data_IF_633524182411
#
_entry.id   IF_633524182411
#
_cell.length_a   1.000
_cell.length_b   1.000
_cell.length_c   1.000
_cell.angle_alpha   90.00
_cell.angle_beta   90.00
_cell.angle_gamma   90.00
#
_symmetry.space_group_name_H-M   'P 1'
#
loop_
_entity.id
_entity.type
_entity.pdbx_description
1 polymer ?
#
# COMPACT_ATOMS: atom_id res chain seq x y z
N UNK A 1 -0.88 2.69 -13.50
CA UNK A 1 -0.22 0.97 -13.49
C UNK A 1 1.24 0.66 -12.46
N UNK A 2 0.93 0.05 -11.74
CA UNK A 2 2.77 -0.82 -11.58
C UNK A 2 3.18 -2.00 -11.71
N UNK A 3 4.15 -2.04 -11.62
CA UNK A 3 4.53 -3.43 -12.20
C UNK A 3 5.86 -3.75 -12.18
N UNK A 4 6.09 -4.92 -11.47
CA UNK A 4 7.27 -5.59 -10.83
C UNK A 4 7.57 -6.46 -12.37
N UNK A 5 9.05 -6.64 -13.03
CA UNK A 5 9.54 -7.82 -13.87
C UNK A 5 10.77 -7.89 -13.49
N UNK A 6 10.90 -9.24 -13.08
CA UNK A 6 12.33 -9.88 -12.82
C UNK A 6 13.06 -9.43 -11.40
N UNK A 7 12.27 -8.92 -10.54
CA UNK A 7 12.57 -8.01 -9.40
C UNK A 7 13.08 -8.58 -8.60
N UNK A 8 14.56 -8.31 -7.88
CA UNK A 8 15.28 -9.36 -7.27
C UNK A 8 16.22 -8.61 -6.97
N UNK A 9 15.89 -8.77 -5.42
CA UNK A 9 16.63 -7.66 -4.21
C UNK A 9 17.61 -9.50 -3.40
N UNK A 10 18.67 -9.17 -3.86
CA UNK A 10 20.17 -9.29 -2.69
C UNK A 10 20.48 -8.65 -1.39
N UNK A 11 20.52 -8.95 -0.45
CA UNK A 11 21.17 -7.79 0.19
C UNK A 11 23.14 -8.21 0.79
N UNK A 12 23.34 -6.98 1.43
CA UNK A 12 25.27 -7.59 1.69
C UNK A 12 25.68 -8.77 2.43
N UNK A 13 24.75 -9.02 2.99
CA UNK A 13 24.36 -9.83 4.03
C UNK A 13 24.05 -11.04 3.50
N UNK A 14 24.15 -11.46 2.10
CA UNK A 14 23.49 -12.13 1.23
C UNK A 14 22.29 -12.77 1.23
N UNK A 15 21.26 -12.38 2.15
CA UNK A 15 20.36 -12.14 1.90
C UNK A 15 19.19 -12.20 0.98
N UNK A 16 18.48 -13.33 -0.08
CA UNK A 16 17.76 -13.18 -1.01
C UNK A 16 16.46 -12.79 -0.52
N UNK A 17 16.02 -11.39 -0.50
CA UNK A 17 14.79 -11.10 0.22
C UNK A 17 13.87 -11.05 -0.93
N UNK A 18 13.76 -10.54 -2.10
CA UNK A 18 13.03 -10.63 -3.48
C UNK A 18 13.84 -11.23 -4.42
N UNK A 19 13.27 -12.56 -5.37
CA UNK A 19 13.16 -13.50 -5.97
C UNK A 19 12.47 -13.53 -7.03
N UNK A 20 12.87 -12.60 -8.61
CA UNK A 20 12.21 -12.59 -9.55
C UNK A 20 10.82 -12.41 -9.62
N UNK A 21 10.39 -11.51 -8.58
CA UNK A 21 9.08 -10.92 -8.67
C UNK A 21 8.82 -10.23 -9.80
N UNK A 22 7.52 -10.77 -10.38
CA UNK A 22 6.61 -10.71 -11.29
C UNK A 22 5.01 -10.01 -10.85
N UNK A 23 5.01 -9.07 -11.12
CA UNK A 23 3.30 -9.01 -10.74
C UNK A 23 3.18 -7.64 -11.78
N UNK A 24 1.68 -7.28 -11.96
CA UNK A 24 1.30 -6.00 -12.51
C UNK A 24 -0.14 -5.62 -11.81
N UNK A 25 -0.34 -4.47 -11.12
CA UNK A 25 -1.17 -3.58 -11.16
C UNK A 25 -1.79 -2.67 -12.27
N UNK A 26 -3.20 -3.12 -12.48
CA UNK A 26 -3.88 -1.89 -13.12
C UNK A 26 -4.54 -0.98 -12.33
N UNK A 27 -5.05 0.26 -13.43
CA UNK A 27 -5.74 1.31 -13.08
C UNK A 27 -7.21 0.70 -12.40
N UNK A 28 -7.57 1.00 -11.47
CA UNK A 28 -9.10 0.56 -10.61
C UNK A 28 -8.95 -0.59 -10.35
N UNK A 29 -7.98 -0.98 -9.80
CA UNK A 29 -7.10 -2.48 -9.61
C UNK A 29 -6.55 -2.71 -7.84
N UNK A 30 -6.99 -3.64 -6.68
CA UNK A 30 -6.34 -3.36 -5.92
C UNK A 30 -5.77 -4.93 -5.56
N UNK A 31 -4.63 -4.85 -5.63
CA UNK A 31 -3.55 -6.14 -5.41
C UNK A 31 -2.86 -6.17 -3.82
N UNK A 32 -3.38 -7.27 -3.60
CA UNK A 32 -2.38 -7.47 -2.04
C UNK A 32 -1.90 -8.55 -2.00
N UNK A 33 -0.97 -8.20 -2.14
CA UNK A 33 0.48 -9.51 -1.07
C UNK A 33 0.18 -9.74 0.02
N UNK A 34 -0.44 -10.79 -0.04
CA UNK A 34 -0.30 -11.85 1.14
C UNK A 34 1.04 -12.37 1.53
N UNK A 35 1.29 -12.53 2.68
CA UNK A 35 2.31 -12.94 3.13
C UNK A 35 2.97 -12.94 4.75
N UNK A 36 3.18 -13.94 5.71
CA UNK A 36 4.40 -14.04 6.70
C UNK A 36 5.08 -12.39 6.92
N UNK A 37 5.41 -12.35 8.08
CA UNK A 37 6.79 -11.48 8.53
C UNK A 37 8.04 -12.37 7.15
N UNK A 38 8.73 -11.34 6.80
CA UNK A 38 10.24 -11.83 6.15
C UNK A 38 9.62 -12.36 4.76
N UNK A 39 8.23 -12.41 4.88
CA UNK A 39 8.05 -12.93 2.89
C UNK A 39 8.55 -11.80 1.51
N UNK A 40 9.06 -10.89 2.34
CA UNK A 40 9.35 -9.60 0.91
C UNK A 40 8.62 -8.52 0.56
N UNK A 41 7.17 -8.85 1.16
CA UNK A 41 6.70 -7.57 1.10
C UNK A 41 6.93 -6.01 1.21
N UNK A 42 7.54 -5.98 2.08
CA UNK A 42 7.85 -4.45 2.38
C UNK A 42 9.55 -3.84 1.50
N UNK A 43 10.34 -5.11 1.46
CA UNK A 43 11.20 -5.10 0.10
C UNK A 43 10.85 -4.24 -0.82
N UNK A 44 9.85 -5.69 -1.72
CA UNK A 44 9.19 -4.89 -2.78
C UNK A 44 8.62 -3.36 -2.81
N UNK A 45 7.99 -3.15 -1.67
CA UNK A 45 7.12 -1.40 -1.69
C UNK A 45 8.42 -0.70 -1.75
N UNK A 46 10.08 -0.93 -0.98
CA UNK A 46 10.86 -0.12 -0.88
C UNK A 46 11.46 0.54 -2.17
N UNK A 47 11.82 -1.09 -2.99
CA UNK A 47 11.90 -1.09 -4.57
C UNK A 47 11.18 -0.13 -5.37
N UNK A 48 9.60 -0.53 -5.34
CA UNK A 48 8.91 0.82 -5.82
C UNK A 48 8.92 1.64 -5.52
N UNK A 49 9.20 2.20 -4.47
CA UNK A 49 9.60 3.69 -3.72
C UNK A 49 11.08 3.88 -4.36
N UNK A 50 12.17 2.99 -4.76
CA UNK A 50 13.37 3.68 -4.65
C UNK A 50 13.92 3.98 -3.33
N UNK A 51 13.48 3.32 -2.35
CA UNK A 51 14.63 3.58 -0.80
C UNK A 51 15.48 2.53 -1.31
N UNK A 52 15.24 1.34 -1.71
CA UNK A 52 16.67 0.66 -2.07
C UNK A 52 16.40 0.06 -3.75
N UNK A 53 17.96 -0.08 -4.16
CA UNK A 53 18.31 -0.41 -5.27
C UNK A 53 17.63 -1.82 -5.71
N UNK A 54 17.20 -2.05 -6.97
CA UNK A 54 17.28 -3.43 -7.14
C UNK A 54 18.62 -4.01 -7.46
N UNK A 55 18.88 -5.88 -6.88
CA UNK A 55 19.90 -6.33 -7.57
C UNK A 55 20.21 -6.85 -9.00
N UNK A 56 18.38 -6.90 -9.44
CA UNK A 56 18.35 -7.43 -10.78
C UNK A 56 17.03 -6.88 -11.12
N UNK A 57 16.48 -6.81 -12.62
CA UNK A 57 14.98 -6.25 -12.76
C UNK A 57 14.57 -5.21 -12.47
N UNK A 58 13.62 -4.65 -12.63
CA UNK A 58 12.83 -3.60 -12.12
C UNK A 58 11.73 -3.23 -11.94
N UNK A 59 11.35 -2.33 -10.94
CA UNK A 59 10.15 -1.44 -10.47
C UNK A 59 9.30 -0.52 -11.31
N UNK A 60 8.23 -0.47 -12.06
CA UNK A 60 7.77 0.18 -12.61
C UNK A 60 6.28 1.21 -12.14
N UNK A 61 6.46 2.30 -12.54
CA UNK A 61 5.10 3.21 -11.83
C UNK A 61 4.93 3.98 -13.10
N UNK A 62 3.68 3.52 -13.59
CA UNK A 62 2.78 4.63 -14.90
C UNK A 62 3.95 4.27 -16.38
N UNK A 63 5.00 3.14 -16.17
CA UNK A 63 5.82 3.37 -17.53
C UNK A 63 6.95 3.78 -17.02
N UNK A 64 7.72 4.20 -16.41
CA UNK A 64 8.14 4.98 -15.25
C UNK A 64 9.45 4.22 -14.62
N UNK A 65 10.30 3.56 -15.11
CA UNK A 65 11.75 2.90 -14.37
C UNK A 65 12.23 3.44 -13.06
N UNK A 66 11.65 2.77 -11.49
CA UNK A 66 11.86 3.85 -10.57
C UNK A 66 13.71 4.00 -10.02
N UNK A 67 14.37 3.03 -10.53
CA UNK A 67 15.45 3.49 -9.74
C UNK A 67 16.23 4.14 -10.97
N UNK A 68 15.81 3.98 -12.38
CA UNK A 68 15.99 5.32 -13.76
C UNK A 68 15.75 6.75 -13.13
N UNK A 69 14.64 7.12 -13.12
CA UNK A 69 13.78 8.40 -12.89
C UNK A 69 12.91 8.38 -11.51
N UNK A 70 13.53 8.27 -10.49
CA UNK A 70 12.96 8.43 -9.04
C UNK A 70 12.08 9.80 -8.80
N UNK A 71 12.18 10.93 -8.88
CA UNK A 71 11.66 11.58 -8.72
C UNK A 71 10.77 11.86 -9.99
N UNK A 72 10.43 11.43 -11.16
CA UNK A 72 9.39 11.10 -11.75
C UNK A 72 8.28 10.27 -11.28
N UNK A 73 8.98 9.07 -11.00
CA UNK A 73 8.08 8.21 -10.25
C UNK A 73 7.48 8.58 -9.17
N UNK A 74 7.91 8.91 -8.52
CA UNK A 74 7.65 9.59 -7.54
C UNK A 74 6.29 10.40 -7.06
N UNK A 75 6.63 11.01 -8.30
CA UNK A 75 5.26 11.99 -8.69
C UNK A 75 3.79 11.14 -9.11
N UNK A 76 4.12 9.85 -9.62
CA UNK A 76 2.85 9.04 -9.96
C UNK A 76 2.40 7.90 -8.92
N UNK A 77 3.05 8.33 -7.96
CA UNK A 77 2.53 7.02 -6.31
C UNK A 77 2.28 7.86 -5.33
N UNK A 78 1.66 8.03 -4.26
CA UNK A 78 1.14 8.06 -2.84
C UNK A 78 1.44 7.18 -2.17
N UNK A 79 2.37 7.27 -1.00
CA UNK A 79 2.40 6.34 -0.29
C UNK A 79 2.03 6.14 1.59
N UNK A 80 1.82 5.10 2.19
CA UNK A 80 1.40 5.21 3.68
C UNK A 80 1.80 3.79 3.95
N UNK A 81 2.81 4.06 4.85
CA UNK A 81 2.97 3.22 5.73
C UNK A 81 2.76 2.67 6.51
N UNK A 82 2.92 1.42 7.39
CA UNK A 82 1.81 0.77 8.36
C UNK A 82 1.87 1.67 9.93
N UNK A 83 3.30 2.72 10.23
CA UNK A 83 3.35 3.23 10.82
C UNK A 83 3.66 4.71 10.05
N UNK A 84 2.37 5.52 10.53
CA UNK A 84 2.46 7.19 9.68
C UNK A 84 2.95 7.86 9.97
N UNK A 85 4.01 8.31 10.38
CA UNK A 85 4.92 9.08 10.44
C UNK A 85 4.66 10.45 10.39
N UNK A 86 3.80 11.29 11.10
CA UNK A 86 3.51 12.73 10.55
C UNK A 86 3.95 13.45 12.24
N UNK A 87 4.01 15.07 11.84
CA UNK A 87 4.23 15.81 12.64
C UNK A 87 3.51 15.87 14.29
N UNK A 88 3.84 15.40 15.53
CA UNK A 88 3.07 15.02 16.12
C UNK A 88 2.54 16.17 16.60
N UNK A 89 2.94 17.17 17.36
CA UNK A 89 2.83 18.45 17.95
C UNK A 89 2.02 19.59 17.03
N UNK A 90 1.67 18.98 15.23
CA UNK A 90 0.56 19.28 14.30
C UNK A 90 -0.41 19.32 14.22
N UNK A 91 -1.51 19.82 14.35
CA UNK A 91 -2.69 19.42 13.86
C UNK A 91 -3.03 18.39 12.44
N UNK A 92 -4.12 17.76 12.26
CA UNK A 92 -4.53 17.28 11.29
C UNK A 92 -4.69 18.45 9.89
N UNK A 93 -5.13 19.43 10.12
CA UNK A 93 -4.84 20.57 9.15
C UNK A 93 -3.74 21.05 8.61
N UNK A 94 -2.70 21.04 9.85
CA UNK A 94 -1.60 21.66 9.56
C UNK A 94 -0.86 20.61 8.81
N UNK A 95 -0.96 19.34 9.31
CA UNK A 95 -0.13 18.20 8.56
C UNK A 95 -0.17 18.05 7.00
N UNK A 96 -1.66 18.25 7.14
CA UNK A 96 -2.34 18.24 5.33
C UNK A 96 -1.62 19.34 5.09
N UNK A 97 -1.48 20.12 5.13
CA UNK A 97 -1.25 21.59 4.45
C UNK A 97 0.41 21.46 3.87
N UNK A 98 0.95 20.48 5.12
CA UNK A 98 2.60 21.08 5.04
C UNK A 98 3.02 20.07 3.93
N UNK A 99 2.26 19.12 3.72
CA UNK A 99 2.81 17.56 3.26
C UNK A 99 1.91 17.43 2.14
N UNK A 100 1.02 18.63 1.71
CA UNK A 100 0.90 18.64 0.07
C UNK A 100 1.42 19.47 -0.52
N UNK A 101 2.46 20.72 0.17
CA UNK A 101 2.65 21.74 -0.54
C UNK A 101 4.36 20.98 -0.46
N UNK A 102 4.86 20.19 0.49
CA UNK A 102 5.90 19.05 -0.04
C UNK A 102 5.98 18.07 -0.65
N UNK A 103 4.75 18.17 -1.32
CA UNK A 103 4.38 17.08 -2.58
C UNK A 103 3.90 17.80 -4.12
N UNK A 104 4.43 19.30 -3.46
CA UNK A 104 4.21 20.17 -5.02
C UNK A 104 2.97 20.78 -5.53
N UNK A 105 1.63 20.42 -4.29
CA UNK A 105 0.31 20.40 -4.60
C UNK A 105 -0.06 21.98 -4.00
N UNK A 106 0.01 22.91 -4.47
CA UNK A 106 -0.68 24.52 -3.71
C UNK A 106 -1.62 24.65 -3.96
N UNK A 107 -2.61 25.76 -3.40
CA UNK A 107 -4.34 26.12 -4.22
C UNK A 107 -4.85 25.53 -2.66
N UNK A 108 -4.71 24.58 -2.34
CA UNK A 108 -5.87 23.78 -1.34
C UNK A 108 -6.05 24.75 -0.25
N UNK A 109 -7.64 24.96 0.04
CA UNK A 109 -8.25 25.66 0.89
C UNK A 109 -7.99 24.96 2.56
N UNK A 110 -8.45 25.53 3.72
CA UNK A 110 -8.98 25.15 4.50
C UNK A 110 -10.13 24.04 4.72
N UNK A 111 -10.73 24.55 3.73
CA UNK A 111 -12.31 24.05 3.64
C UNK A 111 -11.92 22.64 3.05
N UNK A 112 -10.90 22.88 1.91
CA UNK A 112 -10.40 21.43 1.03
C UNK A 112 -9.93 20.29 1.88
N UNK A 113 -9.14 20.95 2.79
CA UNK A 113 -8.49 19.70 4.00
C UNK A 113 -10.01 19.40 4.52
N UNK A 114 -10.58 20.23 5.24
CA UNK A 114 -11.30 19.34 6.36
C UNK A 114 -12.65 18.10 4.95
N UNK A 115 -13.16 18.91 4.35
CA UNK A 115 -13.39 17.69 3.02
C UNK A 115 -13.18 16.55 3.04
N UNK A 116 -11.67 16.50 3.01
CA UNK A 116 -11.16 15.18 2.55
C UNK A 116 -10.66 14.46 4.27
N UNK A 117 -10.27 15.45 5.66
CA UNK A 117 -10.56 14.77 6.28
C UNK A 117 -12.17 13.79 6.81
N UNK A 118 -13.06 14.99 6.43
CA UNK A 118 -14.36 13.86 6.79
C UNK A 118 -14.43 12.61 5.72
N UNK A 119 -13.65 13.18 4.10
CA UNK A 119 -13.72 11.63 3.31
C UNK A 119 -13.29 10.77 3.97
N UNK A 120 -12.47 10.72 4.84
CA UNK A 120 -11.23 9.48 5.46
C UNK A 120 -12.38 9.08 6.71
N UNK A 121 -13.33 9.70 7.30
CA UNK A 121 -14.12 9.05 8.17
C UNK A 121 -13.52 9.88 9.69
N UNK A 122 -12.31 10.63 9.29
CA UNK A 122 -11.68 11.74 10.44
C UNK A 122 -12.83 12.61 11.21
N UNK A 123 -13.57 12.45 12.36
CA UNK A 123 -14.58 13.79 12.93
C UNK A 123 -13.99 14.59 12.93
N UNK A 124 -14.62 15.60 12.88
CA UNK A 124 -14.39 17.11 13.15
C UNK A 124 -13.68 17.68 14.43
N UNK A 125 -13.65 17.19 15.56
CA UNK A 125 -13.80 17.67 16.51
C UNK A 125 -12.43 17.28 16.66
N UNK A 126 -11.92 16.36 15.83
CA UNK A 126 -10.17 15.80 16.30
C UNK A 126 -9.66 16.59 14.95
N UNK A 127 -10.18 17.27 14.44
CA UNK A 127 -9.35 18.37 13.02
C UNK A 127 -8.39 19.22 13.25
N UNK A 128 -8.53 19.83 14.35
CA UNK A 128 -7.86 21.15 15.79
C UNK A 128 -7.03 20.26 16.48
N UNK A 129 -7.51 18.83 16.20
CA UNK A 129 -6.42 18.26 18.08
C UNK A 129 -4.91 17.96 17.32
N UNK A 130 -4.10 17.87 18.13
CA UNK A 130 -2.82 17.82 17.83
C UNK A 130 -2.42 16.17 17.53
N UNK A 131 -1.91 16.07 16.36
CA UNK A 131 -1.79 14.48 16.26
C UNK A 131 -1.08 13.42 17.52
N UNK A 132 -0.51 14.09 17.91
CA UNK A 132 0.27 13.25 19.51
C UNK A 132 -1.10 12.86 20.21
N UNK A 133 -2.48 13.50 20.68
CA UNK A 133 -3.36 12.46 21.26
C UNK A 133 -4.21 12.18 20.10
N UNK A 134 -3.77 11.04 19.26
CA UNK A 134 -4.57 10.28 17.63
C UNK A 134 -3.76 8.76 17.90
N UNK A 135 -5.13 8.03 18.11
CA UNK A 135 -5.26 6.52 17.87
C UNK A 135 -4.25 6.09 16.51
N UNK A 136 -3.65 5.21 16.56
CA UNK A 136 -3.52 4.29 15.19
C UNK A 136 -4.47 5.01 13.97
N UNK A 137 -5.16 4.17 14.06
CA UNK A 137 -6.35 4.28 12.87
C UNK A 137 -6.77 5.78 13.00
N UNK A 138 -6.52 7.38 13.21
CA UNK A 138 -6.55 8.45 13.40
C UNK A 138 -5.84 8.82 12.61
N UNK A 139 -4.33 8.42 12.54
CA UNK A 139 -3.39 8.64 11.86
C UNK A 139 -3.29 8.25 10.81
N UNK A 140 -3.89 6.86 10.48
CA UNK A 140 -3.84 6.13 9.20
C UNK A 140 -4.65 6.83 8.23
N UNK A 141 -5.99 7.30 8.67
CA UNK A 141 -6.75 8.53 8.17
C UNK A 141 -5.85 9.45 7.48
N UNK A 142 -5.12 9.97 8.53
CA UNK A 142 -4.25 11.45 7.98
C UNK A 142 -3.35 11.05 6.95
N UNK A 143 -2.54 10.02 7.35
CA UNK A 143 -2.04 9.34 5.76
C UNK A 143 -2.71 9.22 4.59
N UNK A 144 -3.80 8.26 4.95
CA UNK A 144 -5.06 8.18 3.06
C UNK A 144 -5.56 9.87 3.20
N UNK A 145 -5.48 10.70 3.67
CA UNK A 145 -6.03 12.10 3.38
C UNK A 145 -5.04 13.05 2.75
N UNK A 146 -3.57 12.58 2.92
CA UNK A 146 -2.50 12.89 2.43
C UNK A 146 -2.21 12.34 0.70
N UNK A 147 -2.29 10.84 1.13
CA UNK A 147 -2.24 10.54 -0.35
C UNK A 147 -3.55 10.95 -1.32
N UNK A 148 -4.31 11.37 -0.89
CA UNK A 148 -5.75 12.00 -1.54
C UNK A 148 -5.32 12.93 -1.86
N UNK A 149 -4.69 13.87 -1.54
CA UNK A 149 -4.45 15.15 -1.98
C UNK A 149 -3.05 15.25 -2.94
N UNK A 150 -2.29 14.63 -2.85
CA UNK A 150 -1.32 14.17 -3.60
C UNK A 150 -1.81 13.71 -5.39
N UNK A 151 -3.30 13.50 -4.93
CA UNK A 151 -3.73 12.83 -6.40
C UNK A 151 -3.17 12.27 -7.56
N UNK A 152 -2.08 11.22 -7.01
CA UNK A 152 -1.47 10.34 -7.54
C UNK A 152 -2.20 9.13 -8.12
N UNK A 153 -1.61 8.49 -9.54
CA UNK A 153 -2.47 7.58 -10.20
C UNK A 153 -2.33 6.27 -9.62
N UNK A 154 -1.29 6.01 -8.59
CA UNK A 154 -0.98 4.80 -7.85
C UNK A 154 -1.03 5.31 -6.40
N UNK A 155 -1.33 4.29 -6.00
CA UNK A 155 -1.01 4.13 -3.71
C UNK A 155 -0.39 2.87 -3.53
N UNK A 156 0.72 3.11 -2.86
CA UNK A 156 1.37 1.63 -2.50
C UNK A 156 0.79 1.76 -0.64
N UNK A 157 0.46 0.99 -0.09
CA UNK A 157 0.14 0.32 1.27
C UNK A 157 1.08 -0.74 1.88
N UNK A 158 1.51 -0.26 2.64
CA UNK A 158 2.06 -0.90 3.54
C UNK A 158 2.18 -1.16 5.20
N UNK A 159 0.61 -2.74 5.15
CA UNK A 159 0.07 -3.04 6.42
C UNK A 159 -0.93 -2.23 6.55
N UNK A 160 -1.26 -1.58 6.12
CA UNK A 160 -2.55 -0.33 6.53
C UNK A 160 -3.64 -0.81 7.24
N UNK A 161 -3.78 -1.84 7.41
CA UNK A 161 -5.03 -2.00 8.26
C UNK A 161 -4.31 -3.43 9.44
N UNK A 162 -3.48 -2.81 9.98
CA UNK A 162 -2.50 -3.25 10.83
C UNK A 162 -2.66 -2.60 12.39
N UNK A 163 -3.23 -3.55 13.49
CA UNK A 163 -3.63 -2.56 14.66
C UNK A 163 -4.70 -1.59 14.50
N UNK A 164 -5.49 -1.57 13.55
CA UNK A 164 -7.20 -1.25 13.33
C UNK A 164 -8.25 -2.15 14.07
N UNK A 165 -8.86 -1.35 14.92
CA UNK A 165 -9.94 -2.16 15.70
C UNK A 165 -11.18 -2.56 13.97
N UNK A 166 -11.82 -3.39 14.32
CA UNK A 166 -12.93 -3.99 12.91
C UNK A 166 -13.26 -2.91 12.57
N UNK A 167 -14.24 -1.92 13.23
CA UNK A 167 -14.84 -0.97 12.41
C UNK A 167 -14.18 0.14 11.98
N UNK A 168 -13.08 0.61 12.14
CA UNK A 168 -11.89 1.29 11.59
C UNK A 168 -11.23 0.31 10.28
N UNK A 169 -10.97 -0.73 10.43
CA UNK A 169 -10.76 -1.79 9.36
C UNK A 169 -11.36 -1.83 8.52
N UNK A 170 -13.04 -2.19 8.97
CA UNK A 170 -14.13 -1.64 7.40
C UNK A 170 -14.05 -0.44 6.89
N UNK A 171 -14.43 0.88 7.43
CA UNK A 171 -13.95 1.71 6.89
C UNK A 171 -12.77 1.89 6.43
N UNK A 172 -11.93 1.49 6.69
CA UNK A 172 -10.44 1.75 5.68
C UNK A 172 -10.43 0.70 4.45
N UNK A 173 -11.23 -0.30 4.60
CA UNK A 173 -11.55 -0.82 3.32
C UNK A 173 -12.57 -0.79 2.24
N UNK A 174 -13.46 0.42 2.85
CA UNK A 174 -14.36 0.73 2.05
C UNK A 174 -14.19 2.18 1.28
N UNK A 175 -13.24 3.01 2.14
CA UNK A 175 -12.40 3.87 1.28
C UNK A 175 -11.23 3.25 0.26
N UNK A 176 -10.70 2.43 0.74
CA UNK A 176 -9.75 1.46 -0.74
C UNK A 176 -10.57 1.57 -1.82
N UNK A 177 -12.07 0.74 -1.80
CA UNK A 177 -12.98 0.38 -3.02
C UNK A 177 -13.42 1.76 -3.55
N UNK A 178 -13.40 3.08 -3.16
CA UNK A 178 -13.56 3.92 -3.68
C UNK A 178 -12.65 4.36 -4.32
N UNK A 179 -11.21 4.49 -3.94
CA UNK A 179 -10.15 4.78 -4.30
C UNK A 179 -9.69 4.14 -5.59
N UNK A 180 -10.30 2.61 -5.68
CA UNK A 180 -10.05 1.94 -6.98
C UNK A 180 -11.10 2.76 -8.33
N UNK A 181 -12.21 2.36 -7.27
CA UNK A 181 -13.33 2.83 -8.68
C UNK A 181 -13.06 4.39 -8.62
N UNK A 182 -12.48 5.16 -8.41
CA UNK A 182 -11.78 6.32 -9.07
C UNK A 182 -10.76 5.94 -9.94
N UNK A 183 -10.38 4.82 -10.31
CA UNK A 183 -9.13 4.37 -11.28
C UNK A 183 -7.88 4.64 -10.52
N UNK A 184 -7.73 4.23 -9.70
CA UNK A 184 -6.27 4.12 -8.47
C UNK A 184 -5.88 2.76 -8.60
N UNK A 185 -4.35 3.04 -9.08
CA UNK A 185 -4.44 1.26 -8.86
C UNK A 185 -3.47 1.65 -7.89
N UNK A 186 -3.96 -0.08 -6.81
CA UNK A 186 -3.83 0.36 -5.52
C UNK A 186 -2.48 -1.28 -5.20
N UNK A 187 -1.79 -1.07 -4.57
CA UNK A 187 -0.80 -2.47 -4.33
C UNK A 187 -0.46 -2.66 -2.62
N UNK A 188 -1.04 -3.31 -2.05
CA UNK A 188 -1.03 -3.38 -0.45
C UNK A 188 -0.44 -4.49 -0.07
N UNK A 189 0.46 -4.84 0.93
CA UNK A 189 0.71 -5.74 1.91
C UNK A 189 0.16 -5.73 3.08
N UNK A 190 -0.21 -6.95 2.75
CA UNK A 190 -0.38 -7.59 4.24
C UNK A 190 -0.16 -9.01 4.61
N UNK A 191 -0.43 -9.47 5.94
CA UNK A 191 -0.41 -10.82 6.53
C UNK A 191 -1.72 -11.52 7.05
N UNK A 192 -3.11 -10.56 6.59
CA UNK A 192 -4.21 -10.70 7.38
C UNK A 192 -4.85 -11.37 6.01
N UNK A 193 -5.15 -12.17 5.79
CA UNK A 193 -5.82 -13.02 5.24
C UNK A 193 -7.48 -12.75 4.81
N UNK A 194 -8.34 -12.45 5.83
CA UNK A 194 -9.42 -12.10 5.97
C UNK A 194 -9.41 -10.57 4.76
N UNK A 195 -8.78 -9.48 5.57
CA UNK A 195 -9.10 -8.54 4.77
C UNK A 195 -8.51 -8.56 3.10
N UNK A 196 -6.99 -8.96 3.07
CA UNK A 196 -7.27 -9.26 1.17
C UNK A 196 -8.08 -10.01 0.89
N UNK A 197 -9.04 -11.01 1.43
CA UNK A 197 -10.10 -11.68 0.53
C UNK A 197 -11.27 -10.33 0.24
N UNK A 198 -11.12 -9.92 1.74
CA UNK A 198 -12.37 -8.66 1.52
C UNK A 198 -12.03 -7.33 0.95
N UNK A 199 -10.99 -7.00 -0.20
CA UNK A 199 -10.28 -6.14 -0.49
C UNK A 199 -10.34 -5.92 -1.91
N UNK A 200 -9.08 -7.06 -2.03
CA UNK A 200 -8.58 -7.29 -3.36
C UNK A 200 -8.89 -7.84 -4.52
N UNK A 201 -8.60 -7.41 -5.91
CA UNK A 201 -9.13 -7.77 -7.01
C UNK A 201 -8.75 -8.88 -7.18
N UNK A 202 -7.23 -8.94 -7.09
CA UNK A 202 -5.98 -9.26 -7.28
C UNK A 202 -5.05 -9.89 -5.86
N UNK A 203 -5.28 -10.95 -5.28
CA UNK A 203 -3.98 -11.75 -4.33
C UNK A 203 -2.63 -12.43 -4.67
N UNK A 204 -2.42 -11.74 -4.14
CA UNK A 204 -0.52 -12.61 -4.64
C UNK A 204 0.03 -12.94 -3.33
N UNK A 205 0.45 -14.48 -3.27
CA UNK A 205 0.80 -14.75 -2.20
C UNK A 205 2.00 -15.20 -1.75
N UNK A 206 2.82 -14.23 -1.29
CA UNK A 206 4.39 -14.15 -0.99
C UNK A 206 4.58 -15.18 -0.05
N UNK A 207 6.20 -16.28 -0.27
CA UNK A 207 6.94 -16.77 0.43
C UNK A 207 8.17 -16.45 0.04
N UNK A 208 8.69 -16.29 1.06
CA UNK A 208 10.82 -16.27 0.99
C UNK A 208 11.31 -15.93 -0.22
N UNK A 209 10.46 -14.91 -0.15
CA UNK A 209 10.88 -13.46 -1.74
C UNK A 209 10.22 -13.70 -2.68
N UNK A 210 9.65 -15.08 -2.69
CA UNK A 210 8.79 -15.22 -4.37
C UNK A 210 7.64 -14.89 -4.63
N UNK A 211 6.94 -14.72 -5.30
CA UNK A 211 5.27 -14.83 -5.32
C UNK A 211 4.87 -16.43 -5.98
N UNK A 212 4.49 -16.90 -4.89
CA UNK A 212 4.49 -18.51 -5.18
C UNK A 212 2.78 -18.84 -5.77
N UNK A 213 1.90 -18.00 -5.22
CA UNK A 213 0.74 -17.85 -6.60
C UNK A 213 -0.05 -16.72 -6.34
N UNK A 214 -0.50 -16.87 -7.33
CA UNK A 214 -1.76 -15.15 -8.00
C UNK A 214 -2.91 -15.77 -8.24
N UNK A 215 -3.86 -15.33 -7.56
CA UNK A 215 -5.09 -15.54 -7.64
C UNK A 215 -6.56 -13.87 -7.43
N UNK A 216 -7.27 -14.37 -9.14
CA UNK A 216 -8.16 -13.63 -9.01
C UNK A 216 -9.49 -13.43 -8.02
N UNK A 217 -10.16 -12.51 -7.57
CA UNK A 217 -11.50 -12.28 -7.10
C UNK A 217 -12.58 -13.81 -7.25
N UNK A 218 -12.41 -13.11 -8.45
CA UNK A 218 -13.41 -14.52 -9.31
C UNK A 218 -13.24 -15.96 -9.02
N UNK A 219 -11.68 -16.12 -8.49
CA UNK A 219 -11.02 -17.64 -8.15
C UNK A 219 -11.72 -17.83 -6.71
N UNK A 220 -11.38 -16.76 -5.81
CA UNK A 220 -11.07 -16.82 -4.13
C UNK A 220 -12.53 -17.20 -3.97
N UNK A 221 -13.76 -16.64 -4.53
CA UNK A 221 -14.97 -17.01 -3.91
C UNK A 221 -15.29 -18.62 -4.09
N UNK A 222 -14.75 -19.62 -4.72
CA UNK A 222 -14.90 -20.64 -4.64
C UNK A 222 -13.78 -21.32 -3.97
N UNK A 223 -12.66 -21.21 -3.57
CA UNK A 223 -10.99 -21.64 -3.12
C UNK A 223 -11.24 -21.21 -1.65
N UNK A 224 -10.58 -21.89 -0.29
CA UNK A 224 -10.58 -21.50 0.97
C UNK A 224 -9.49 -21.19 0.76
N UNK A 225 -8.97 -19.47 0.68
CA UNK A 225 -7.78 -19.00 0.35
C UNK A 225 -6.94 -19.16 1.81
N UNK A 226 -7.15 -19.55 3.10
CA UNK A 226 -6.62 -19.95 4.02
C UNK A 226 -5.92 -21.43 3.97
N UNK A 227 -6.57 -22.42 3.43
CA UNK A 227 -6.34 -23.97 3.06
C UNK A 227 -4.89 -23.13 2.37
N UNK A 228 -5.14 -22.60 1.12
CA UNK A 228 -4.11 -22.60 -0.30
C UNK A 228 -3.27 -21.65 0.47
N UNK A 229 -3.20 -20.88 1.16
CA UNK A 229 -2.09 -20.17 2.12
C UNK A 229 -1.86 -21.06 3.23
N UNK A 230 -2.15 -21.53 3.82
CA UNK A 230 -1.07 -22.64 4.46
C UNK A 230 -0.23 -23.98 3.86
N UNK A 231 -1.49 -24.15 2.56
CA UNK A 231 -0.13 -24.97 1.54
C UNK A 231 0.95 -24.33 1.07
N UNK A 232 0.81 -23.66 0.98
CA UNK A 232 2.09 -22.56 0.41
C UNK A 232 3.34 -22.52 1.43
N UNK A 233 2.62 -21.90 2.82
CA UNK A 233 3.52 -22.02 4.01
C UNK A 233 3.90 -22.97 4.46
N UNK A 234 3.27 -24.27 4.39
CA UNK A 234 3.74 -25.59 4.76
C UNK A 234 4.92 -25.79 3.64
N UNK A 235 4.69 -25.71 2.25
CA UNK A 235 5.90 -26.04 1.32
C UNK A 235 5.04 -27.25 0.67
N UNK A 236 3.70 -27.78 1.51
CA UNK A 236 3.28 -29.06 0.50
C UNK A 236 3.12 -28.83 -1.52
N UNK A 237 2.57 -27.46 -1.41
CA UNK A 237 2.65 -27.08 -2.91
C UNK A 237 3.42 -26.46 -3.43
N UNK A 238 4.40 -26.88 -4.66
CA UNK A 238 5.09 -25.88 -5.36
C UNK A 238 4.44 -24.68 -5.86
N UNK A 239 5.56 -23.71 -6.39
CA UNK A 239 5.12 -22.05 -7.31
C UNK A 239 4.71 -22.40 -8.23
N UNK A 240 3.36 -21.79 -8.49
CA UNK A 240 2.36 -22.00 -9.99
C UNK A 240 2.36 -21.04 -10.15
N UNK A 241 3.35 -19.98 -10.53
CA UNK A 241 3.65 -18.89 -11.17
C UNK A 241 4.76 -18.38 -12.19
#
# INVERSE_FOLDING_TARGET
MLAARELSKRYEDGVLALDRLNLQVQSGEIYAMLGGNGAGKTTAINLFLNFIDPSEGEALIGGIVTHRDPIAAKKQVAFVSENVMLYPNFTALQNLDYFSRLGGRTGYTREDYRKVLLRVGLQEEAHAKKLRTYSKGMRQKCGIAIAILKDAPAILLDEPTSGLDPKAGLEFIALLQELRDEGRAILMSTHDIFRAKQVADKVGIMNRGRLVAEKHRSELEGEDLEKLYVAYMAGYMEAAV
#
